data_IF_010712097522
#
_entry.id   IF_010712097522
#
_cell.length_a   1.000
_cell.length_b   1.000
_cell.length_c   1.000
_cell.angle_alpha   90.00
_cell.angle_beta   90.00
_cell.angle_gamma   90.00
#
_symmetry.space_group_name_H-M   'P 1'
#
loop_
_entity.id
_entity.type
_entity.pdbx_description
1 polymer ?
#
# COMPACT_ATOMS: atom_id res chain seq x y z
N UNK A 1 32.97 -33.51 -13.35
CA UNK A 1 32.54 -32.85 -12.10
C UNK A 1 33.10 -31.42 -12.21
N UNK A 2 32.17 -30.29 -12.69
CA UNK A 2 32.66 -29.46 -12.78
C UNK A 2 31.65 -28.26 -11.34
N UNK A 3 32.74 -28.01 -10.47
CA UNK A 3 32.65 -27.12 -9.56
C UNK A 3 32.12 -26.25 -10.02
N UNK A 4 30.84 -25.58 -9.58
CA UNK A 4 30.81 -24.74 -9.33
C UNK A 4 31.26 -23.55 -8.34
N UNK A 5 31.83 -22.53 -9.03
CA UNK A 5 32.06 -21.68 -8.17
C UNK A 5 31.59 -21.04 -7.42
N UNK A 6 32.05 -21.11 -5.87
CA UNK A 6 31.18 -20.25 -4.72
C UNK A 6 30.75 -19.03 -4.88
N UNK A 7 29.71 -18.35 -5.64
CA UNK A 7 29.12 -17.52 -5.96
C UNK A 7 29.61 -16.08 -4.38
N UNK A 8 30.06 -15.16 -4.51
CA UNK A 8 29.90 -14.01 -3.73
C UNK A 8 28.18 -13.99 -3.32
N UNK A 9 28.18 -14.83 -1.57
CA UNK A 9 26.47 -14.82 -1.53
C UNK A 9 26.24 -13.61 -0.90
N UNK A 10 27.39 -12.80 -0.35
CA UNK A 10 27.35 -11.25 0.45
C UNK A 10 27.39 -9.94 -0.48
N UNK A 11 26.71 -8.61 -0.08
CA UNK A 11 27.34 -7.53 -0.69
C UNK A 11 28.43 -7.38 -0.02
N UNK A 12 29.41 -6.44 -0.57
CA UNK A 12 30.33 -5.86 -0.15
C UNK A 12 29.57 -4.85 0.89
N UNK A 13 30.50 -4.46 2.13
CA UNK A 13 30.16 -2.94 2.82
C UNK A 13 29.62 -2.42 1.94
N UNK A 14 30.65 -1.59 1.19
CA UNK A 14 30.53 -0.45 -0.04
C UNK A 14 29.15 -0.70 -0.81
N UNK A 15 29.02 -1.93 -1.42
CA UNK A 15 27.73 -1.73 -2.64
C UNK A 15 26.23 -2.17 -1.27
N UNK A 16 26.72 -2.93 -0.06
CA UNK A 16 25.26 -2.67 1.03
C UNK A 16 24.49 -1.02 0.74
N UNK A 17 26.02 -0.26 1.37
CA UNK A 17 25.36 1.13 1.41
C UNK A 17 25.37 2.03 0.48
N UNK A 18 26.00 1.89 -0.57
CA UNK A 18 25.12 2.29 -2.22
C UNK A 18 23.63 1.96 -2.32
N UNK A 19 23.50 1.10 -2.31
CA UNK A 19 22.03 0.54 -1.92
C UNK A 19 21.32 1.13 -1.23
N UNK A 20 21.26 1.03 0.52
CA UNK A 20 20.65 1.74 1.72
C UNK A 20 20.27 3.08 1.13
N UNK A 21 21.59 3.95 1.31
CA UNK A 21 21.57 5.36 0.25
C UNK A 21 20.11 5.91 -1.06
N UNK A 22 20.06 4.64 -1.99
CA UNK A 22 19.72 5.33 -3.05
C UNK A 22 18.04 4.99 -3.02
N UNK A 23 18.23 3.83 -1.64
CA UNK A 23 16.96 3.64 -1.54
C UNK A 23 16.35 4.33 -0.67
N UNK A 24 17.10 4.68 0.31
CA UNK A 24 16.33 5.94 1.46
C UNK A 24 16.42 7.42 0.47
N UNK A 25 17.21 7.94 -0.14
CA UNK A 25 17.19 8.83 -1.22
C UNK A 25 15.66 9.15 -2.10
N UNK A 26 15.55 7.62 -2.79
CA UNK A 26 14.34 7.98 -3.82
C UNK A 26 13.20 7.15 -3.34
N UNK A 27 12.61 6.27 -2.27
CA UNK A 27 11.60 5.78 -1.49
C UNK A 27 11.27 5.94 -0.53
N UNK A 28 12.20 6.36 0.54
CA UNK A 28 12.19 6.63 1.69
C UNK A 28 12.56 5.31 2.86
N UNK A 29 13.18 4.86 2.21
CA UNK A 29 12.85 3.14 3.10
C UNK A 29 14.63 3.03 3.75
N UNK A 30 14.57 3.14 5.24
CA UNK A 30 15.41 2.94 5.94
C UNK A 30 16.28 1.86 6.16
N UNK A 31 17.43 1.60 5.57
CA UNK A 31 17.91 -0.19 5.32
C UNK A 31 19.13 0.05 6.16
N UNK A 32 18.95 0.12 7.38
CA UNK A 32 20.65 -0.39 8.74
C UNK A 32 21.05 -1.55 8.06
N UNK A 33 22.27 -1.95 8.90
CA UNK A 33 23.04 -2.87 8.43
C UNK A 33 22.27 -4.07 9.04
N UNK A 34 21.49 -4.08 10.07
CA UNK A 34 20.21 -5.24 10.64
C UNK A 34 19.59 -6.04 9.67
N UNK A 35 19.58 -5.48 8.59
CA UNK A 35 18.50 -5.75 7.50
C UNK A 35 19.00 -6.29 6.37
N UNK A 36 20.77 -6.12 6.18
CA UNK A 36 21.69 -6.92 4.98
C UNK A 36 21.25 -7.91 5.02
N UNK A 37 20.69 -8.95 5.45
CA UNK A 37 21.13 -10.83 5.37
C UNK A 37 19.53 -10.75 4.74
N UNK A 38 18.78 -10.24 5.22
CA UNK A 38 17.15 -10.25 4.55
C UNK A 38 17.28 -9.34 2.93
N UNK A 39 17.75 -8.41 2.66
CA UNK A 39 18.27 -8.14 1.58
C UNK A 39 18.79 -9.10 0.48
N UNK A 40 20.14 -9.49 0.86
CA UNK A 40 20.60 -10.26 0.43
C UNK A 40 19.95 -11.64 0.15
N UNK A 41 18.73 -12.01 1.17
CA UNK A 41 18.49 -12.96 0.80
C UNK A 41 17.34 -12.99 -0.48
N UNK A 42 17.16 -11.66 -0.44
CA UNK A 42 15.87 -11.51 -1.61
C UNK A 42 16.45 -10.86 -2.66
N UNK A 43 17.54 -10.25 -2.98
CA UNK A 43 17.86 -9.96 -4.47
C UNK A 43 18.58 -11.51 -4.91
N UNK A 44 19.15 -12.33 -4.22
CA UNK A 44 19.19 -13.71 -4.84
C UNK A 44 18.46 -14.17 -5.95
N UNK A 45 16.87 -13.81 -5.69
CA UNK A 45 15.60 -14.78 -6.46
C UNK A 45 16.36 -13.42 -7.92
N UNK A 46 16.47 -12.40 -7.69
CA UNK A 46 16.85 -11.42 -8.71
C UNK A 46 17.90 -11.75 -9.41
N UNK A 47 19.17 -11.53 -8.47
CA UNK A 47 20.29 -12.42 -9.69
C UNK A 47 20.14 -13.29 -10.25
N UNK A 48 19.68 -14.62 -10.03
CA UNK A 48 19.38 -15.42 -10.47
C UNK A 48 18.46 -15.79 -11.96
N UNK A 49 17.24 -14.77 -11.80
CA UNK A 49 16.85 -14.27 -13.19
C UNK A 49 17.59 -13.74 -13.83
N UNK A 50 18.36 -12.51 -13.84
CA UNK A 50 19.41 -12.06 -14.44
C UNK A 50 20.68 -12.91 -14.89
N UNK A 51 20.83 -13.84 -14.47
CA UNK A 51 22.59 -14.71 -14.66
C UNK A 51 23.02 -14.36 -14.31
N UNK A 52 23.52 -13.34 -13.21
CA UNK A 52 24.59 -12.78 -12.53
C UNK A 52 25.42 -13.40 -11.64
N UNK A 53 26.78 -13.60 -11.65
CA UNK A 53 27.39 -14.50 -10.62
C UNK A 53 27.63 -14.11 -9.42
N UNK A 54 27.02 -12.81 -8.66
CA UNK A 54 26.97 -12.44 -7.47
C UNK A 54 26.07 -11.33 -6.97
N UNK A 55 25.97 -10.99 -5.82
CA UNK A 55 25.13 -10.21 -4.95
C UNK A 55 26.00 -8.93 -5.69
N UNK A 56 27.44 -8.87 -5.70
CA UNK A 56 28.02 -7.55 -5.72
C UNK A 56 28.39 -7.42 -7.39
N UNK A 57 27.80 -8.45 -8.09
CA UNK A 57 27.75 -8.21 -9.78
C UNK A 57 26.19 -7.53 -9.96
N UNK A 58 25.32 -7.81 -9.19
CA UNK A 58 24.04 -7.23 -9.42
C UNK A 58 24.72 -5.41 -8.98
N UNK A 59 25.15 -5.06 -7.72
CA UNK A 59 25.26 -3.87 -8.04
C UNK A 59 25.89 -3.30 -8.41
N UNK A 60 27.28 -3.89 -8.95
CA UNK A 60 27.66 -3.23 -9.99
C UNK A 60 27.13 -3.24 -11.19
N UNK A 61 26.14 -4.25 -11.55
CA UNK A 61 25.01 -4.09 -12.77
C UNK A 61 24.23 -3.10 -12.51
N UNK A 62 23.32 -2.57 -11.16
CA UNK A 62 23.09 -1.14 -10.96
C UNK A 62 23.78 -0.03 -11.07
N UNK A 63 24.87 0.16 -10.77
CA UNK A 63 25.83 1.51 -10.58
C UNK A 63 26.59 1.58 -11.55
N UNK A 64 27.56 0.50 -11.94
CA UNK A 64 28.79 0.81 -13.06
C UNK A 64 27.97 0.39 -14.82
N UNK A 65 26.78 -0.15 -14.92
CA UNK A 65 26.32 -0.84 -16.17
C UNK A 65 25.25 0.20 -16.42
N UNK A 66 24.68 1.31 -15.76
CA UNK A 66 24.01 2.45 -16.15
C UNK A 66 22.28 1.75 -16.02
N UNK A 67 21.84 0.48 -15.11
CA UNK A 67 20.72 -0.20 -15.22
C UNK A 67 19.70 0.07 -14.01
N UNK A 68 20.52 1.24 -13.47
CA UNK A 68 19.27 1.79 -11.98
C UNK A 68 18.29 1.89 -12.00
N UNK A 69 17.97 2.71 -13.24
CA UNK A 69 16.27 3.10 -13.61
C UNK A 69 15.66 1.27 -13.88
N UNK A 70 16.36 0.73 -14.80
CA UNK A 70 15.42 -0.91 -15.05
C UNK A 70 15.48 -1.29 -13.77
N UNK A 71 16.19 -1.54 -13.05
CA UNK A 71 15.66 -2.92 -11.66
C UNK A 71 15.95 -1.65 -10.94
N UNK A 72 15.83 -0.22 -10.48
CA UNK A 72 15.23 -0.14 -9.62
C UNK A 72 13.79 -0.36 -8.67
N UNK A 73 13.22 -0.55 -9.60
CA UNK A 73 12.02 -0.99 -9.34
C UNK A 73 12.25 -2.73 -8.40
N UNK A 74 12.37 -3.26 -8.59
CA UNK A 74 12.95 -5.01 -8.33
C UNK A 74 13.81 -4.59 -6.93
N UNK A 75 14.44 -3.75 -7.31
CA UNK A 75 15.02 -3.21 -5.97
C UNK A 75 14.22 -2.98 -4.77
N UNK A 76 13.01 -2.68 -4.76
CA UNK A 76 12.12 -1.60 -3.81
C UNK A 76 11.48 -3.05 -3.51
N UNK A 77 11.12 -3.75 -4.90
CA UNK A 77 10.69 -5.24 -4.32
C UNK A 77 11.02 -5.82 -3.19
N UNK A 78 13.04 -5.90 -3.47
CA UNK A 78 13.40 -6.86 -2.52
C UNK A 78 13.24 -6.22 -0.89
N UNK A 79 13.22 -4.85 -0.72
CA UNK A 79 13.75 -3.98 0.27
C UNK A 79 12.65 -3.61 1.33
N UNK A 80 11.31 -3.54 0.26
CA UNK A 80 10.06 -3.38 1.26
C UNK A 80 9.43 -4.62 2.12
N UNK A 81 8.58 -3.99 3.26
CA UNK A 81 8.23 -4.70 4.36
C UNK A 81 6.84 -4.28 4.18
N UNK A 82 5.97 -5.50 3.83
CA UNK A 82 4.30 -5.84 3.37
C UNK A 82 3.55 -6.07 3.99
N UNK A 83 4.14 -6.35 5.20
CA UNK A 83 2.90 -6.68 6.20
C UNK A 83 1.48 -5.87 6.06
N UNK A 84 0.33 -6.23 5.69
CA UNK A 84 -0.96 -6.15 6.08
C UNK A 84 -1.56 -7.11 6.15
N UNK A 85 -2.86 -6.90 6.87
CA UNK A 85 -4.01 -7.51 7.32
C UNK A 85 -5.38 -6.87 7.29
N UNK A 86 -6.52 -7.82 6.70
CA UNK A 86 -7.82 -7.49 6.30
C UNK A 86 -8.31 -7.14 7.96
N UNK A 87 -9.10 -5.92 8.08
CA UNK A 87 -9.63 -5.83 9.02
C UNK A 87 -8.48 -5.42 10.05
N UNK A 88 -6.91 -4.38 9.70
CA UNK A 88 -6.32 -4.18 10.68
C UNK A 88 -6.76 -2.80 11.03
N UNK A 89 -6.74 -2.31 12.35
CA UNK A 89 -7.12 -1.15 13.16
C UNK A 89 -8.89 -1.31 13.14
N UNK A 90 -9.43 -2.17 13.38
CA UNK A 90 -11.11 -2.47 12.91
C UNK A 90 -11.92 -1.01 13.14
N UNK A 91 -11.29 -0.17 14.07
CA UNK A 91 -11.82 1.06 14.33
C UNK A 91 -11.77 1.89 13.13
N UNK A 92 -11.40 2.15 12.68
CA UNK A 92 -11.04 2.86 11.14
C UNK A 92 -12.42 2.66 10.68
N UNK A 93 -12.59 1.33 10.13
CA UNK A 93 -13.25 0.81 9.86
C UNK A 93 -14.67 1.01 9.72
N UNK A 94 -15.35 1.06 11.29
CA UNK A 94 -16.38 1.73 11.85
C UNK A 94 -16.75 2.90 12.19
N UNK A 95 -15.49 3.52 12.32
CA UNK A 95 -15.80 4.87 11.77
C UNK A 95 -16.21 5.51 10.68
N UNK A 96 -15.54 4.92 9.61
CA UNK A 96 -16.05 4.95 8.01
C UNK A 96 -17.50 4.96 7.96
N UNK A 97 -17.60 3.52 8.37
CA UNK A 97 -19.11 3.14 8.42
C UNK A 97 -20.14 4.19 8.83
N UNK A 98 -20.02 4.61 10.39
CA UNK A 98 -20.57 5.72 10.97
C UNK A 98 -20.88 6.88 11.16
N UNK A 99 -19.82 7.46 11.06
CA UNK A 99 -19.64 8.71 10.94
C UNK A 99 -18.84 9.75 9.55
N UNK A 100 -17.80 8.69 8.91
CA UNK A 100 -17.20 9.27 7.65
C UNK A 100 -18.72 9.17 6.15
N UNK A 101 -19.08 8.36 6.06
CA UNK A 101 -19.86 7.94 4.77
C UNK A 101 -21.27 8.88 4.81
N UNK A 102 -21.63 8.60 6.10
CA UNK A 102 -22.74 8.80 6.21
C UNK A 102 -22.58 10.78 6.22
N UNK A 103 -21.50 11.50 6.83
CA UNK A 103 -21.46 12.79 6.63
C UNK A 103 -21.14 12.81 5.13
N UNK A 104 -20.15 12.18 4.34
CA UNK A 104 -19.23 12.95 2.78
C UNK A 104 -21.29 12.78 2.04
N UNK A 105 -21.83 11.65 2.35
CA UNK A 105 -23.30 11.58 1.28
C UNK A 105 -23.93 12.57 1.44
N UNK A 106 -23.65 13.81 2.96
CA UNK A 106 -24.51 14.38 2.99
C UNK A 106 -23.87 16.45 2.75
N UNK A 107 -22.50 15.65 2.16
CA UNK A 107 -21.83 17.01 1.32
C UNK A 107 -22.98 17.74 0.12
N UNK A 108 -23.34 19.13 0.45
CA UNK A 108 -23.56 20.00 -0.93
C UNK A 108 -22.59 19.67 -2.46
N UNK A 109 -21.92 19.18 -2.93
CA UNK A 109 -21.47 18.66 -3.25
C UNK A 109 -22.03 17.30 -4.52
N UNK A 110 -22.71 16.42 -3.24
CA UNK A 110 -23.63 15.61 -4.04
C UNK A 110 -24.99 15.71 -4.17
N UNK A 111 -25.54 16.95 -3.89
CA UNK A 111 -27.27 17.65 -3.87
C UNK A 111 -27.78 17.47 -5.15
N UNK A 112 -29.01 16.72 -4.92
CA UNK A 112 -29.79 16.13 -6.24
C UNK A 112 -29.06 14.78 -6.94
N UNK A 113 -28.17 14.05 -6.71
CA UNK A 113 -27.23 13.46 -7.31
C UNK A 113 -26.78 12.19 -6.41
N UNK A 114 -27.06 10.84 -6.72
CA UNK A 114 -26.70 9.64 -5.96
C UNK A 114 -24.59 9.73 -5.85
N UNK A 115 -24.43 10.27 -4.12
CA UNK A 115 -23.20 10.15 -3.85
C UNK A 115 -21.90 9.27 -4.95
N UNK A 116 -20.92 9.52 -5.10
CA UNK A 116 -19.96 8.57 -5.90
C UNK A 116 -18.74 9.32 -5.07
N UNK A 117 -18.57 7.95 -3.98
CA UNK A 117 -17.17 8.35 -3.01
C UNK A 117 -16.59 7.81 -3.62
N UNK A 118 -15.33 8.59 -4.01
CA UNK A 118 -13.88 8.47 -3.88
C UNK A 118 -12.87 8.09 -2.73
N UNK A 119 -12.26 6.56 -2.91
CA UNK A 119 -11.26 6.44 -1.83
C UNK A 119 -10.06 6.50 -2.63
N UNK A 120 -8.84 6.61 -1.56
CA UNK A 120 -7.61 6.07 -1.99
C UNK A 120 -7.09 5.53 -1.02
N UNK A 121 -6.81 4.04 -0.93
CA UNK A 121 -5.23 3.00 -0.22
C UNK A 121 -4.30 3.17 -0.34
N UNK A 122 -3.55 4.57 -0.16
CA UNK A 122 -2.17 5.12 -0.16
C UNK A 122 -0.97 4.20 0.73
N UNK A 123 -0.06 2.99 -0.24
CA UNK A 123 0.38 2.00 0.33
C UNK A 123 -0.22 0.74 0.66
N UNK A 124 -1.30 0.54 -0.10
CA UNK A 124 -2.34 -0.38 -0.53
C UNK A 124 -1.32 -1.99 0.04
N UNK A 125 0.09 -2.21 0.06
CA UNK A 125 0.12 -3.60 -0.17
C UNK A 125 -0.22 -4.65 -1.22
N UNK A 126 -0.72 -5.90 -0.63
CA UNK A 126 -0.90 -6.83 -1.43
C UNK A 126 -3.02 -6.70 -1.19
N UNK A 127 -2.95 -5.27 -0.99
CA UNK A 127 -4.70 -4.89 -0.93
C UNK A 127 -5.63 -5.36 -0.67
N UNK A 128 -5.16 -5.92 0.67
CA UNK A 128 -6.17 -6.07 2.15
C UNK A 128 -6.71 -5.12 2.65
N UNK A 129 -6.35 -4.04 2.84
CA UNK A 129 -6.94 -2.95 3.37
C UNK A 129 -7.88 -2.16 2.25
N UNK A 130 -7.88 -1.95 0.96
CA UNK A 130 -8.82 -1.68 -0.48
C UNK A 130 -10.05 -2.99 -0.13
N UNK A 131 -9.74 -3.90 -0.16
CA UNK A 131 -10.48 -4.84 0.11
C UNK A 131 -11.42 -4.73 1.09
N UNK A 132 -10.98 -4.71 2.24
CA UNK A 132 -11.44 -4.25 3.67
C UNK A 132 -12.75 -3.16 3.33
N UNK A 133 -11.89 -1.43 2.66
CA UNK A 133 -12.52 -0.85 2.33
C UNK A 133 -13.99 -1.26 1.53
N UNK A 134 -13.73 -1.79 0.83
CA UNK A 134 -14.45 -2.18 -0.79
C UNK A 134 -15.54 -3.14 0.37
N UNK A 135 -15.41 -3.98 0.87
CA UNK A 135 -16.25 -4.82 1.46
C UNK A 135 -17.79 -4.17 2.60
N UNK A 136 -16.75 -3.08 3.70
CA UNK A 136 -17.61 -2.44 4.00
C UNK A 136 -18.55 -1.55 3.59
N UNK A 137 -18.10 -0.75 2.34
CA UNK A 137 -18.54 0.31 1.26
C UNK A 137 -19.97 -0.62 1.18
N UNK A 138 -19.88 -1.97 0.44
CA UNK A 138 -20.51 -2.83 -0.43
C UNK A 138 -22.00 -3.34 0.87
N UNK A 139 -21.17 -3.52 1.83
CA UNK A 139 -22.44 -3.65 3.04
C UNK A 139 -22.85 -2.54 3.82
N UNK A 140 -22.65 -1.48 3.38
CA UNK A 140 -23.37 -0.43 3.85
C UNK A 140 -24.67 0.13 2.68
N UNK A 141 -23.89 -0.26 1.57
CA UNK A 141 -25.08 -0.26 0.36
C UNK A 141 -26.16 -1.31 0.41
N UNK A 142 -25.83 -2.60 0.40
CA UNK A 142 -26.56 -3.61 0.95
C UNK A 142 -27.29 -3.87 1.68
N UNK A 143 -27.09 -3.02 2.94
CA UNK A 143 -28.03 -2.37 3.76
C UNK A 143 -28.52 -1.29 3.99
N UNK A 144 -28.93 -0.48 2.88
CA UNK A 144 -29.92 0.52 2.30
C UNK A 144 -29.23 1.76 1.79
N UNK A 145 -27.90 2.12 2.56
CA UNK A 145 -27.47 3.24 1.96
C UNK A 145 -27.58 3.49 0.51
N UNK A 146 -27.80 4.70 0.22
CA UNK A 146 -27.92 4.95 -1.37
C UNK A 146 -26.67 5.89 -1.68
N UNK A 147 -25.47 5.31 -1.99
CA UNK A 147 -24.14 5.73 -2.73
C UNK A 147 -23.52 4.78 -3.79
N UNK A 148 -22.82 5.37 -4.41
CA UNK A 148 -21.60 4.14 -5.48
C UNK A 148 -20.31 4.56 -4.88
N UNK A 149 -19.41 4.17 -5.28
CA UNK A 149 -17.93 3.85 -4.85
C UNK A 149 -17.13 3.75 -5.66
N UNK A 150 -15.91 4.38 -5.89
CA UNK A 150 -14.45 3.55 -6.63
C UNK A 150 -13.10 3.79 -5.49
N UNK A 151 -12.59 2.85 -5.51
CA UNK A 151 -11.42 2.72 -4.50
C UNK A 151 -10.06 2.41 -5.48
N UNK A 152 -9.39 3.55 -4.86
CA UNK A 152 -7.75 2.91 -5.74
C UNK A 152 -6.57 2.58 -4.67
N UNK A 153 -6.30 1.95 -4.52
CA UNK A 153 -5.33 1.01 -4.30
C UNK A 153 -3.87 1.76 -4.84
N UNK A 154 -2.40 2.49 -4.18
CA UNK A 154 -1.41 2.38 -4.75
C UNK A 154 -0.30 2.26 -3.75
N UNK A 155 0.70 1.99 -4.03
CA UNK A 155 1.75 1.26 -3.87
C UNK A 155 3.22 1.82 -4.44
N UNK A 156 4.13 1.23 -3.98
CA UNK A 156 5.63 1.59 -4.59
C UNK A 156 6.37 0.02 -5.05
N UNK A 157 5.40 -0.48 -4.45
CA UNK A 157 5.97 -2.33 -4.93
C UNK A 157 5.29 -2.73 -5.95
N UNK A 158 5.66 -2.91 -6.82
CA UNK A 158 4.55 -3.77 -7.79
C UNK A 158 4.48 -5.18 -7.47
N UNK A 159 5.84 -6.24 -7.15
CA UNK A 159 5.13 -7.33 -6.61
C UNK A 159 4.24 -7.62 -6.00
N UNK A 160 3.54 -6.67 -5.14
CA UNK A 160 2.46 -6.58 -3.83
C UNK A 160 1.04 -6.16 -5.21
N UNK A 161 1.41 -5.40 -5.69
CA UNK A 161 0.16 -4.47 -6.83
C UNK A 161 -0.01 -5.86 -7.67
N UNK A 162 0.81 -6.72 -8.37
CA UNK A 162 0.05 -7.93 -8.77
C UNK A 162 -0.66 -9.15 -8.19
N UNK A 163 -0.41 -9.30 -6.99
CA UNK A 163 -1.18 -10.19 -5.87
C UNK A 163 -2.49 -9.40 -5.49
N UNK A 164 -2.23 -7.85 -5.53
CA UNK A 164 -3.63 -7.06 -4.67
C UNK A 164 -4.36 -7.19 -5.95
N UNK A 165 -4.15 -6.99 -7.40
CA UNK A 165 -4.99 -6.98 -8.66
C UNK A 165 -5.49 -8.34 -8.85
N UNK A 166 -4.85 -9.70 -8.50
CA UNK A 166 -5.13 -11.04 -8.38
C UNK A 166 -6.09 -11.27 -7.47
N UNK A 167 -5.99 -10.46 -6.49
CA UNK A 167 -7.09 -10.84 -5.28
C UNK A 167 -6.94 -12.30 -4.75
N UNK A 168 -5.83 -13.06 -4.59
CA UNK A 168 -5.88 -14.46 -4.38
C UNK A 168 -4.76 -14.12 -3.04
N UNK A 169 -5.79 -15.07 -1.91
CA UNK A 169 -5.30 -14.82 -0.42
C UNK A 169 -5.11 -16.09 0.20
N UNK A 170 -4.25 -16.81 0.81
CA UNK A 170 -4.23 -17.66 2.07
C UNK A 170 -5.79 -17.71 2.86
N UNK A 171 -5.90 -18.45 3.16
CA UNK A 171 -7.26 -18.61 4.21
C UNK A 171 -6.60 -18.52 5.65
N UNK A 172 -5.66 -18.37 5.98
CA UNK A 172 -4.85 -17.25 6.87
C UNK A 172 -5.22 -16.10 7.12
N UNK A 173 -4.97 -15.69 5.73
CA UNK A 173 -5.06 -14.16 6.27
C UNK A 173 -6.32 -14.17 5.76
N UNK A 174 -7.39 -14.58 5.43
CA UNK A 174 -8.49 -14.37 5.20
C UNK A 174 -9.32 -15.02 6.37
N UNK A 175 -9.01 -15.68 7.13
CA UNK A 175 -9.19 -15.42 8.56
C UNK A 175 -9.69 -14.14 9.62
N UNK A 176 -8.66 -13.11 9.44
CA UNK A 176 -9.18 -11.98 10.00
C UNK A 176 -10.47 -11.08 9.43
N UNK A 177 -10.95 -11.57 8.15
CA UNK A 177 -12.69 -11.48 7.42
C UNK A 177 -13.44 -12.13 8.46
N UNK A 178 -14.18 -11.36 8.67
CA UNK A 178 -15.49 -11.67 9.22
C UNK A 178 -16.44 -12.59 9.05
N UNK A 179 -16.61 -14.00 9.35
CA UNK A 179 -17.26 -14.77 8.80
C UNK A 179 -18.48 -14.87 7.72
N UNK A 180 -19.92 -13.65 8.52
CA UNK A 180 -20.38 -13.03 7.21
C UNK A 180 -19.98 -12.42 6.29
N UNK A 181 -19.18 -11.45 6.19
CA UNK A 181 -18.50 -11.00 5.08
C UNK A 181 -17.72 -12.21 3.99
N UNK A 182 -16.97 -12.46 5.06
CA UNK A 182 -16.09 -13.74 4.14
C UNK A 182 -16.88 -14.34 2.77
N UNK A 183 -18.11 -14.77 3.35
CA UNK A 183 -19.10 -15.98 2.52
C UNK A 183 -19.40 -15.26 1.30
N UNK A 184 -19.98 -13.76 1.73
CA UNK A 184 -20.38 -12.86 0.48
C UNK A 184 -19.05 -12.85 -0.65
N UNK A 185 -18.09 -12.04 0.07
CA UNK A 185 -16.99 -11.65 -1.26
C UNK A 185 -15.79 -12.13 -1.38
N UNK A 186 -15.59 -13.41 -0.89
CA UNK A 186 -14.87 -14.28 -0.83
C UNK A 186 -15.25 -16.11 -1.51
N UNK A 187 -14.52 -16.15 -2.69
CA UNK A 187 -14.69 -17.41 -3.44
C UNK A 187 -13.94 -18.64 -2.72
N UNK A 188 -14.13 -19.25 -2.37
CA UNK A 188 -13.70 -20.83 -1.77
C UNK A 188 -12.41 -21.44 -3.49
N UNK A 189 -11.31 -21.71 -3.18
CA UNK A 189 -10.58 -22.57 -4.16
C UNK A 189 -11.51 -24.05 -4.45
N UNK A 190 -11.79 -24.30 -5.73
CA UNK A 190 -12.25 -25.61 -6.13
C UNK A 190 -11.72 -26.53 -5.75
N UNK A 191 -10.31 -26.61 -5.42
CA UNK A 191 -9.52 -27.51 -4.49
C UNK A 191 -9.27 -26.97 -3.33
N UNK A 192 -9.73 -27.31 -1.97
CA UNK A 192 -9.67 -27.44 -1.01
C UNK A 192 -8.37 -27.44 -0.29
N UNK A 193 -7.37 -28.38 -0.95
CA UNK A 193 -6.13 -28.40 -0.83
C UNK A 193 -5.03 -27.63 -1.33
N UNK A 194 -5.45 -26.34 -1.92
CA UNK A 194 -4.85 -25.23 -2.09
C UNK A 194 -4.88 -23.94 -0.72
N UNK A 195 -5.89 -24.14 0.82
CA UNK A 195 -6.42 -23.13 1.35
C UNK A 195 -6.10 -21.79 1.17
N UNK A 196 -6.60 -21.69 -0.16
CA UNK A 196 -6.30 -20.10 -0.93
C UNK A 196 -8.12 -19.96 -1.05
N UNK A 197 -8.25 -18.49 -0.88
CA UNK A 197 -9.36 -18.06 -1.58
C UNK A 197 -9.47 -16.68 -2.28
N UNK A 198 -10.02 -16.36 -3.53
CA UNK A 198 -10.26 -15.02 -4.31
C UNK A 198 -11.10 -14.19 -4.16
N UNK A 199 -10.94 -12.97 -4.03
CA UNK A 199 -12.10 -11.71 -4.22
C UNK A 199 -12.94 -11.98 -5.18
N UNK A 200 -14.12 -11.66 -4.67
CA UNK A 200 -15.30 -11.95 -6.36
C UNK A 200 -15.12 -10.55 -6.61
N UNK A 201 -15.32 -11.05 -8.36
CA UNK A 201 -15.04 -10.26 -9.29
C UNK A 201 -15.73 -8.69 -8.96
N UNK A 202 -16.51 -8.59 -8.44
CA UNK A 202 -17.40 -7.27 -8.31
C UNK A 202 -16.93 -6.49 -7.66
N UNK A 203 -15.90 -6.61 -6.55
CA UNK A 203 -15.25 -6.10 -5.93
C UNK A 203 -14.17 -5.88 -6.08
N UNK A 204 -13.31 -6.74 -6.98
CA UNK A 204 -11.83 -6.39 -7.72
C UNK A 204 -12.70 -4.99 -9.34
N UNK A 205 -13.71 -5.31 -9.78
CA UNK A 205 -14.11 -4.16 -10.54
C UNK A 205 -14.20 -3.20 -9.79
N UNK A 206 -14.16 -2.64 -8.55
CA UNK A 206 -14.78 -1.43 -7.77
C UNK A 206 -12.86 -1.20 -6.99
N UNK A 207 -12.19 -1.91 -6.98
CA UNK A 207 -10.69 -1.82 -6.46
C UNK A 207 -9.85 -2.00 -7.80
N UNK A 208 -9.28 -0.46 -8.13
CA UNK A 208 -8.38 -0.25 -9.40
C UNK A 208 -6.43 -0.14 -8.39
N UNK A 209 -5.81 -0.85 -8.53
CA UNK A 209 -4.47 -1.07 -8.35
C UNK A 209 -3.46 -0.25 -9.56
N UNK A 210 -2.65 1.09 -8.65
CA UNK A 210 -1.64 2.06 -9.54
C UNK A 210 -0.45 1.93 -8.75
N UNK A 211 0.75 1.60 -9.61
CA UNK A 211 2.15 2.08 -8.78
C UNK A 211 2.07 3.63 -8.52
N UNK A 212 2.76 3.78 -7.40
CA UNK A 212 2.88 5.24 -7.22
C UNK A 212 3.69 5.13 -5.82
N UNK A 213 5.15 6.14 -6.20
CA UNK A 213 6.17 6.42 -5.10
C UNK A 213 5.30 7.40 -4.28
N UNK A 214 4.94 7.89 -3.22
CA UNK A 214 4.52 8.38 -1.69
C UNK A 214 5.92 10.11 -1.63
N UNK A 215 6.83 9.48 -2.73
CA UNK A 215 8.36 10.56 -2.21
C UNK A 215 7.76 11.60 -3.99
N UNK A 216 7.22 10.98 -4.63
CA UNK A 216 7.48 11.69 -5.89
C UNK A 216 6.36 13.04 -5.69
N UNK A 217 7.05 13.86 -6.52
CA UNK A 217 6.40 15.44 -6.33
C UNK A 217 4.89 15.71 -6.72
N UNK A 218 4.47 14.98 -7.28
CA UNK A 218 3.25 14.95 -8.15
C UNK A 218 2.33 13.17 -8.09
N UNK A 219 1.36 13.42 -8.11
CA UNK A 219 0.52 12.17 -7.78
C UNK A 219 -0.80 12.34 -9.23
N UNK A 220 -0.83 11.25 -10.02
CA UNK A 220 -1.55 11.29 -10.92
C UNK A 220 -2.93 10.54 -10.37
N UNK A 221 -3.06 11.42 -8.95
CA UNK A 221 -4.61 10.87 -8.59
C UNK A 221 -5.66 12.34 -8.51
N UNK A 222 -6.62 11.91 -8.80
CA UNK A 222 -7.89 12.70 -8.86
C UNK A 222 -7.84 13.84 -7.14
N UNK A 223 -7.82 14.67 -7.30
CA UNK A 223 -7.85 15.87 -6.59
C UNK A 223 -9.03 16.49 -5.96
N UNK A 224 -10.92 15.56 -5.95
CA UNK A 224 -11.77 15.34 -5.50
C UNK A 224 -11.90 14.32 -4.37
N UNK A 225 -11.03 14.03 -3.80
CA UNK A 225 -11.02 12.25 -2.94
C UNK A 225 -11.94 12.63 -1.91
N UNK A 226 -12.63 11.70 -1.89
CA UNK A 226 -13.58 11.73 -0.33
C UNK A 226 -12.45 11.27 1.07
N UNK A 227 -11.96 10.20 0.82
CA UNK A 227 -10.97 9.82 1.81
C UNK A 227 -9.88 9.22 1.47
N UNK A 228 -8.94 9.45 2.27
CA UNK A 228 -7.72 8.93 2.07
C UNK A 228 -7.33 8.17 3.43
N UNK A 229 -6.79 6.79 2.85
CA UNK A 229 -6.06 5.90 3.94
C UNK A 229 -4.66 5.54 3.79
N UNK A 230 -3.81 6.11 4.64
CA UNK A 230 -2.57 6.33 4.47
C UNK A 230 -1.64 5.80 5.69
N UNK A 231 -1.31 4.37 6.01
CA UNK A 231 -1.26 3.77 7.17
C UNK A 231 -0.32 2.55 7.25
N UNK A 232 0.48 2.85 8.07
CA UNK A 232 1.61 2.11 8.61
C UNK A 232 2.56 2.46 7.61
N UNK A 233 2.96 3.53 6.72
CA UNK A 233 3.87 4.18 6.10
C UNK A 233 4.53 5.05 6.05
N UNK A 234 4.10 6.20 7.08
CA UNK A 234 4.60 6.94 6.93
C UNK A 234 6.14 6.56 8.36
N UNK A 235 5.74 5.96 8.91
CA UNK A 235 7.03 5.38 10.06
C UNK A 235 8.15 5.35 8.99
N UNK A 236 8.23 4.68 7.86
CA UNK A 236 10.03 4.34 7.53
C UNK A 236 9.94 6.10 6.81
N UNK A 237 9.54 7.07 6.84
CA UNK A 237 9.94 8.32 6.26
C UNK A 237 10.57 9.24 7.63
N UNK A 238 11.41 10.19 7.34
CA UNK A 238 12.18 11.31 7.77
C UNK A 238 11.08 12.44 8.10
N UNK A 239 10.38 12.98 9.49
CA UNK A 239 9.87 14.37 9.29
C UNK A 239 9.97 15.25 8.38
N UNK A 240 10.73 15.34 7.37
CA UNK A 240 10.68 16.20 6.48
C UNK A 240 9.55 15.77 5.21
N UNK A 241 9.92 14.08 4.98
CA UNK A 241 9.42 13.22 3.99
C UNK A 241 8.04 13.47 3.95
N UNK A 242 7.59 12.94 5.45
CA UNK A 242 6.06 12.94 6.48
C UNK A 242 5.38 13.86 5.97
N UNK A 243 6.08 15.09 6.29
CA UNK A 243 5.26 16.34 6.12
C UNK A 243 5.33 16.70 4.74
N UNK A 244 5.98 16.93 3.80
CA UNK A 244 5.43 16.48 2.39
C UNK A 244 4.50 15.67 2.24
N UNK A 245 4.54 14.56 2.27
CA UNK A 245 4.07 13.10 1.61
C UNK A 245 2.33 13.51 1.97
N UNK A 246 2.62 14.17 3.43
CA UNK A 246 1.11 14.87 3.97
C UNK A 246 0.51 15.94 3.55
N UNK A 247 0.82 16.56 2.97
CA UNK A 247 0.81 18.06 2.61
C UNK A 247 0.02 17.81 0.99
N UNK A 248 1.01 16.83 0.27
CA UNK A 248 0.65 16.74 -0.74
C UNK A 248 -0.69 15.42 -0.62
N UNK A 249 -0.94 14.54 0.10
CA UNK A 249 -2.27 13.93 -0.10
C UNK A 249 -3.32 14.74 0.27
N UNK A 250 -2.99 15.86 1.37
CA UNK A 250 -4.54 16.88 1.91
C UNK A 250 -4.74 17.72 0.74
N UNK A 251 -3.58 17.81 -0.05
CA UNK A 251 -4.09 18.77 -1.32
C UNK A 251 -4.84 17.79 -2.53
N UNK A 252 -5.03 16.26 -2.49
CA UNK A 252 -5.70 15.43 -3.09
C UNK A 252 -7.51 15.26 -2.55
N UNK A 253 -7.55 15.97 -0.66
CA UNK A 253 -8.69 15.41 -0.58
C UNK A 253 -9.90 16.90 -1.00
N UNK A 254 -10.82 16.69 -1.55
CA UNK A 254 -12.12 17.42 -0.90
C UNK A 254 -12.28 18.45 0.06
N UNK A 255 -13.00 19.49 -0.07
CA UNK A 255 -13.05 20.16 1.24
C UNK A 255 -14.09 19.53 1.83
N UNK A 256 -13.85 18.85 3.28
CA UNK A 256 -14.98 18.31 4.00
C UNK A 256 -14.12 16.77 4.07
N UNK A 257 -13.20 16.84 3.11
CA UNK A 257 -12.99 14.96 2.82
C UNK A 257 -12.14 14.65 4.08
N UNK A 258 -11.75 13.79 4.39
CA UNK A 258 -10.75 12.96 5.51
C UNK A 258 -9.86 12.03 5.23
N UNK A 259 -8.85 12.43 5.93
CA UNK A 259 -7.48 11.22 6.08
C UNK A 259 -7.45 10.44 7.76
N UNK A 260 -7.20 9.13 7.01
CA UNK A 260 -6.71 8.21 8.59
C UNK A 260 -5.11 8.09 8.17
N UNK A 261 -4.87 7.73 9.04
CA UNK A 261 -3.20 7.42 9.38
C UNK A 261 -3.29 6.61 10.40
N UNK A 262 -2.20 5.38 10.72
CA UNK A 262 -2.29 4.73 11.45
C UNK A 262 -1.82 5.05 12.84
N UNK A 263 -1.83 4.22 13.71
CA UNK A 263 -2.33 4.45 14.82
C UNK A 263 -0.38 5.09 15.76
N UNK A 264 0.72 4.78 15.25
CA UNK A 264 1.92 5.48 15.51
C UNK A 264 2.09 6.86 14.85
N UNK A 265 1.46 7.25 13.72
CA UNK A 265 1.36 8.34 13.15
C UNK A 265 0.92 9.59 12.90
N UNK A 266 -0.17 9.49 13.28
CA UNK A 266 -0.72 10.99 14.33
C UNK A 266 0.25 11.84 14.60
N UNK A 267 0.77 11.93 15.45
CA UNK A 267 2.05 13.04 15.76
C UNK A 267 2.10 13.75 13.98
N UNK A 268 2.26 13.03 13.12
CA UNK A 268 3.39 13.52 12.48
C UNK A 268 2.29 14.61 11.04
N UNK A 269 1.06 14.38 11.62
CA UNK A 269 0.09 15.00 11.09
C UNK A 269 -0.23 16.34 11.70
N UNK A 270 0.33 16.44 12.61
CA UNK A 270 0.50 17.61 13.58
C UNK A 270 1.19 19.22 12.84
N UNK A 271 0.18 20.05 12.32
CA UNK A 271 0.49 21.33 11.85
C UNK A 271 0.72 21.01 10.21
N UNK A 272 0.17 20.23 9.67
CA UNK A 272 -0.49 19.99 8.20
C UNK A 272 -1.57 21.03 7.98
N UNK A 273 -0.97 21.99 7.09
CA UNK A 273 -2.21 22.93 6.58
C UNK A 273 -3.44 22.66 6.06
N UNK A 274 -4.60 23.04 6.90
CA UNK A 274 -5.67 22.41 6.22
C UNK A 274 -6.35 21.62 6.64
N UNK A 275 -5.88 20.70 7.44
CA UNK A 275 -6.57 19.68 7.99
C UNK A 275 -6.62 19.71 9.92
N UNK A 276 -7.49 19.10 10.31
CA UNK A 276 -8.19 19.93 11.48
C UNK A 276 -8.34 18.31 11.95
N UNK A 277 -7.86 17.68 13.35
CA UNK A 277 -7.93 16.22 14.24
C UNK A 277 -9.64 15.88 14.09
N UNK A 278 -9.99 15.05 13.67
CA UNK A 278 -11.61 14.56 14.29
C UNK A 278 -11.46 13.29 15.77
N UNK A 279 -10.78 12.51 15.10
CA UNK A 279 -10.10 11.29 16.46
C UNK A 279 -8.89 11.47 16.41
N UNK A 280 -8.19 10.80 17.11
CA UNK A 280 -6.94 10.17 17.58
C UNK A 280 -5.52 10.18 16.44
N UNK A 281 -6.76 9.41 15.03
CA UNK A 281 -5.64 9.10 14.00
C UNK A 281 -6.70 9.51 12.57
N UNK A 282 -7.75 10.14 12.72
CA UNK A 282 -8.44 10.50 11.38
C UNK A 282 -8.59 12.28 11.23
N UNK A 283 -8.31 12.54 10.50
CA UNK A 283 -8.28 14.29 10.25
C UNK A 283 -9.40 14.40 8.86
N UNK A 284 -9.89 15.85 9.39
CA UNK A 284 -10.89 16.33 8.36
C UNK A 284 -10.26 17.69 7.10
N UNK A 285 -10.54 17.56 5.84
CA UNK A 285 -9.76 18.38 5.38
C UNK A 285 -11.06 19.80 5.19
#
# INVERSE_FOLDING_TARGET
>A
MTTTPLLSQQLSERHFRSIAEIVEARVGIQLPSSKRTMVEGRLRKRVRALQLDSLDAYARHLFDEGRLVDEFVHLVDCVTTNKTDFFREPAHFDLLRETLVPRLCALPAHRGQRPFLKIWSAAASTGAEAYTLAMVLQDMIASGHSFDYAILGTDVSTEVLRAAADGIYSDEMLAAVPSPIRRRYVMAARDPARQIGRIVPEMRRRVRFRHLNLMDERYAVDRDVDVIFCRNVLIYFDRTTQRAVLERLASHLRPGGYLAVGHSESMSVAGVPGLTQVTSTVFRR
#
